data_IF_777091155009
#
_entry.id   IF_777091155009
#
_cell.length_a   1.000
_cell.length_b   1.000
_cell.length_c   1.000
_cell.angle_alpha   90.00
_cell.angle_beta   90.00
_cell.angle_gamma   90.00
#
_symmetry.space_group_name_H-M   'P 1'
#
loop_
_entity.id
_entity.type
_entity.pdbx_description
1 polymer ?
#
# COMPACT_ATOMS: atom_id res chain seq x y z
N UNK A 1 -21.18 -32.65 -14.81
CA UNK A 1 -20.02 -31.97 -13.16
C UNK A 1 -18.33 -31.82 -13.71
N UNK A 2 -17.81 -32.99 -14.39
CA UNK A 2 -16.53 -32.53 -14.34
C UNK A 2 -16.07 -31.58 -15.72
N UNK A 3 -16.88 -31.28 -16.42
CA UNK A 3 -16.61 -29.87 -16.89
C UNK A 3 -17.02 -28.20 -16.23
N UNK A 4 -18.07 -28.59 -15.23
CA UNK A 4 -18.75 -27.07 -14.56
C UNK A 4 -17.60 -26.48 -13.70
N UNK A 5 -16.71 -28.07 -12.91
CA UNK A 5 -15.60 -27.75 -11.79
C UNK A 5 -14.07 -27.37 -12.95
N UNK A 6 -14.33 -27.62 -14.42
CA UNK A 6 -12.68 -26.82 -15.09
C UNK A 6 -13.48 -25.24 -14.87
N UNK A 7 -14.47 -25.11 -15.45
CA UNK A 7 -14.89 -23.75 -15.66
C UNK A 7 -14.84 -22.96 -14.92
N UNK A 8 -15.27 -23.59 -13.29
CA UNK A 8 -15.32 -22.71 -11.88
C UNK A 8 -13.55 -22.55 -11.78
N UNK A 9 -12.51 -23.32 -12.13
CA UNK A 9 -11.14 -23.30 -12.14
C UNK A 9 -10.41 -22.45 -12.84
N UNK A 10 -10.81 -22.21 -13.97
CA UNK A 10 -10.25 -20.70 -15.02
C UNK A 10 -11.19 -19.53 -14.92
N UNK A 11 -12.52 -19.53 -13.70
CA UNK A 11 -12.98 -18.24 -13.74
C UNK A 11 -11.95 -17.66 -12.13
N UNK A 12 -11.89 -18.44 -11.54
CA UNK A 12 -10.83 -17.91 -10.14
C UNK A 12 -9.48 -17.73 -10.42
N UNK A 13 -9.20 -17.55 -11.62
CA UNK A 13 -7.84 -17.17 -11.97
C UNK A 13 -7.87 -16.04 -12.52
N UNK A 14 -8.93 -15.67 -13.18
CA UNK A 14 -9.18 -14.85 -13.57
C UNK A 14 -9.49 -13.34 -13.21
N UNK A 15 -10.35 -13.51 -12.26
CA UNK A 15 -10.86 -12.62 -11.26
C UNK A 15 -9.45 -12.09 -10.25
N UNK A 16 -8.57 -13.06 -9.36
CA UNK A 16 -7.41 -12.79 -9.38
C UNK A 16 -6.23 -12.00 -9.74
N UNK A 17 -6.43 -12.05 -11.02
CA UNK A 17 -5.35 -11.26 -11.75
C UNK A 17 -5.89 -9.88 -12.23
N UNK A 18 -7.13 -9.47 -12.53
CA UNK A 18 -8.15 -8.92 -12.57
C UNK A 18 -7.52 -7.91 -11.10
N UNK A 19 -7.86 -8.25 -10.04
CA UNK A 19 -7.82 -7.93 -8.66
C UNK A 19 -6.38 -7.14 -8.37
N UNK A 20 -5.33 -7.38 -9.32
CA UNK A 20 -3.77 -7.16 -8.62
C UNK A 20 -3.72 -6.12 -9.77
N UNK A 21 -4.26 -5.78 -11.15
CA UNK A 21 -4.12 -5.39 -12.21
C UNK A 21 -5.13 -4.11 -11.70
N UNK A 22 -6.12 -4.07 -11.22
CA UNK A 22 -7.18 -2.73 -10.35
C UNK A 22 -6.28 -2.23 -9.14
N UNK A 23 -5.37 -2.64 -8.53
CA UNK A 23 -4.80 -2.19 -7.65
C UNK A 23 -3.32 -1.58 -8.00
N UNK A 24 -2.89 -1.87 -8.83
CA UNK A 24 -1.40 -1.17 -9.89
C UNK A 24 -1.97 -0.59 -10.45
N UNK A 25 -3.22 -0.71 -11.27
CA UNK A 25 -3.43 0.93 -11.87
C UNK A 25 -4.14 1.98 -11.17
N UNK A 26 -4.90 1.54 -9.77
CA UNK A 26 -4.98 2.58 -8.81
C UNK A 26 -3.10 3.40 -8.26
N UNK A 27 -2.84 2.18 -7.94
CA UNK A 27 -1.55 3.05 -7.65
C UNK A 27 -0.27 3.69 -8.51
N UNK A 28 -1.04 3.53 -9.97
CA UNK A 28 -0.03 4.50 -10.81
C UNK A 28 -0.76 5.85 -10.98
N UNK A 29 -1.98 6.49 -10.74
CA UNK A 29 -2.04 7.44 -10.49
C UNK A 29 -1.29 8.51 -9.52
N UNK A 30 -1.80 9.44 -9.83
CA UNK A 30 -1.55 10.58 -8.67
C UNK A 30 -2.50 10.76 -8.14
N UNK A 31 -1.90 10.43 -6.33
CA UNK A 31 -3.24 10.04 -5.34
C UNK A 31 -3.05 11.31 -4.34
N UNK A 32 -3.76 11.56 -3.74
CA UNK A 32 -4.22 12.17 -2.27
C UNK A 32 -4.10 11.50 -1.23
N UNK A 33 -3.98 11.24 -0.58
CA UNK A 33 -4.08 10.41 0.96
C UNK A 33 -4.12 10.61 2.31
N UNK A 34 -5.17 10.63 2.91
CA UNK A 34 -5.31 10.79 4.60
C UNK A 34 -5.08 9.08 5.49
N UNK A 35 -3.98 9.74 6.40
CA UNK A 35 -3.78 8.20 7.45
C UNK A 35 -4.50 8.92 8.55
N UNK A 36 -5.19 7.95 8.96
CA UNK A 36 -5.54 7.80 10.71
C UNK A 36 -4.67 6.66 11.55
N UNK A 37 -4.20 6.99 12.70
CA UNK A 37 -3.22 6.32 13.41
C UNK A 37 -4.04 6.27 14.71
N UNK A 38 -4.44 4.91 15.18
CA UNK A 38 -5.38 5.15 16.57
C UNK A 38 -4.24 3.84 17.72
N UNK A 39 -3.74 4.84 18.18
CA UNK A 39 -3.13 4.23 19.71
C UNK A 39 -3.88 3.55 20.44
N UNK A 40 -4.20 2.62 20.59
CA UNK A 40 -5.77 1.70 21.45
C UNK A 40 -4.92 1.82 22.96
N UNK A 41 -3.76 1.90 23.42
CA UNK A 41 -3.20 1.92 24.69
C UNK A 41 -3.64 3.42 25.56
N UNK A 42 -3.18 4.15 24.68
CA UNK A 42 -3.09 6.03 25.06
C UNK A 42 -4.69 6.44 24.79
N UNK A 43 -5.45 5.90 23.50
CA UNK A 43 -6.50 6.36 23.00
C UNK A 43 -5.93 7.34 21.84
N UNK A 44 -4.42 7.75 21.85
CA UNK A 44 -4.52 9.41 20.71
C UNK A 44 -4.68 8.51 19.46
N UNK A 45 -5.36 9.66 18.81
CA UNK A 45 -5.47 9.62 17.38
C UNK A 45 -5.17 10.81 16.74
N UNK A 46 -3.86 10.45 15.80
CA UNK A 46 -3.02 11.01 15.20
C UNK A 46 -3.63 10.45 13.69
N UNK A 47 -3.48 11.96 12.29
CA UNK A 47 -3.79 12.29 11.40
C UNK A 47 -2.70 12.82 10.53
N UNK A 48 -2.12 12.32 9.64
CA UNK A 48 -1.41 12.55 8.66
C UNK A 48 -2.06 12.62 6.89
N UNK A 49 -1.72 13.79 6.13
CA UNK A 49 -1.95 13.69 5.21
C UNK A 49 -0.87 14.29 3.88
N UNK A 50 -1.25 13.65 2.96
CA UNK A 50 0.08 13.80 1.90
C UNK A 50 -0.90 13.86 0.28
N UNK A 51 0.22 13.49 -0.23
CA UNK A 51 0.53 12.58 -1.94
C UNK A 51 0.98 11.79 -1.97
N UNK A 52 0.83 10.49 -2.93
CA UNK A 52 1.38 9.62 -3.61
C UNK A 52 1.52 9.70 -4.55
N UNK A 53 2.94 10.01 -5.46
CA UNK A 53 2.77 10.31 -6.99
C UNK A 53 3.85 8.37 -7.23
N UNK A 54 3.92 7.88 -8.29
CA UNK A 54 4.58 7.44 -8.82
C UNK A 54 5.06 7.99 -10.21
N UNK A 55 6.61 7.96 -10.38
CA UNK A 55 6.98 9.10 -11.82
C UNK A 55 7.00 7.76 -12.61
N UNK A 56 7.39 8.23 -13.98
CA UNK A 56 7.27 7.86 -15.01
C UNK A 56 8.56 6.80 -14.86
N UNK A 57 9.87 6.81 -14.35
CA UNK A 57 10.93 6.36 -13.97
C UNK A 57 10.67 5.16 -13.09
N UNK A 58 9.62 4.74 -12.28
CA UNK A 58 8.75 3.92 -11.69
C UNK A 58 9.86 4.42 -9.95
N UNK A 59 10.43 5.50 -10.08
CA UNK A 59 10.53 6.53 -8.49
C UNK A 59 9.03 6.73 -8.06
N UNK A 60 9.07 6.97 -6.81
CA UNK A 60 7.90 6.76 -5.71
C UNK A 60 8.02 7.74 -4.62
N UNK A 61 7.19 9.31 -4.90
CA UNK A 61 7.11 10.25 -4.12
C UNK A 61 6.34 10.15 -3.11
N UNK A 62 5.93 10.16 -1.97
CA UNK A 62 5.55 10.58 -0.70
C UNK A 62 5.51 11.84 -0.39
N UNK A 63 4.72 12.54 -0.10
CA UNK A 63 5.25 14.14 0.99
C UNK A 63 4.14 14.49 1.38
N UNK A 64 4.50 13.92 2.64
CA UNK A 64 3.73 14.04 4.07
C UNK A 64 3.42 15.84 3.93
N UNK A 65 2.33 16.19 3.86
CA UNK A 65 2.00 17.55 3.92
C UNK A 65 1.50 18.16 5.52
N UNK A 66 0.72 17.43 6.40
CA UNK A 66 0.59 17.39 7.90
C UNK A 66 1.08 16.14 8.55
N UNK A 67 1.37 16.11 9.87
CA UNK A 67 1.76 17.25 10.15
C UNK A 67 3.64 17.77 10.07
N UNK A 68 4.18 16.79 9.44
CA UNK A 68 5.40 16.50 9.89
C UNK A 68 6.32 16.79 8.38
N UNK A 69 5.44 17.79 6.96
CA UNK A 69 6.05 18.03 6.03
C UNK A 69 7.91 17.38 5.80
N UNK A 70 6.99 16.26 5.68
CA UNK A 70 8.51 14.76 4.66
C UNK A 70 8.34 14.57 3.67
N UNK A 71 9.33 14.11 3.09
CA UNK A 71 9.37 14.07 1.47
C UNK A 71 9.58 12.55 1.35
N UNK A 72 9.28 11.43 1.31
CA UNK A 72 10.25 10.09 1.00
C UNK A 72 10.34 9.60 -0.26
N UNK A 73 11.37 9.92 -1.08
CA UNK A 73 11.41 8.99 -2.71
C UNK A 73 12.08 7.45 -2.58
N UNK A 74 11.17 7.02 -2.95
CA UNK A 74 11.44 5.10 -3.13
C UNK A 74 12.11 5.08 -4.45
N UNK A 75 13.19 4.41 -4.35
CA UNK A 75 13.74 3.86 -5.72
C UNK A 75 15.08 2.83 -5.40
N UNK A 76 15.62 2.24 -6.81
CA UNK A 76 16.24 0.54 -6.47
C UNK A 76 16.98 1.01 -5.60
N UNK A 77 17.77 1.93 -5.47
CA UNK A 77 19.05 2.17 -4.33
C UNK A 77 18.22 2.21 -2.79
N UNK A 78 16.62 3.01 -2.48
CA UNK A 78 16.84 2.48 -1.45
C UNK A 78 15.56 3.78 -0.90
N UNK A 79 15.43 4.05 0.19
CA UNK A 79 14.39 4.80 0.90
C UNK A 79 15.55 6.70 1.20
N UNK A 80 15.22 7.70 0.29
CA UNK A 80 15.50 8.63 0.89
C UNK A 80 14.16 9.90 1.54
N UNK A 81 14.71 10.06 2.65
CA UNK A 81 14.17 10.82 3.65
C UNK A 81 14.45 12.23 3.69
N UNK A 82 13.78 13.23 3.28
CA UNK A 82 13.74 14.22 3.76
C UNK A 82 12.91 15.15 4.41
N UNK A 83 12.97 15.82 5.62
CA UNK A 83 12.42 16.09 6.71
C UNK A 83 12.62 17.70 5.79
N UNK A 84 11.53 18.63 6.01
CA UNK A 84 11.48 20.01 5.82
C UNK A 84 11.93 20.82 6.58
N UNK A 85 11.06 20.22 7.48
CA UNK A 85 11.51 21.09 9.10
C UNK A 85 12.62 21.47 9.57
N UNK A 86 13.57 20.80 9.48
CA UNK A 86 14.70 20.44 9.90
C UNK A 86 16.11 20.56 8.83
N UNK A 87 15.17 20.44 7.45
CA UNK A 87 16.32 20.14 6.14
C UNK A 87 17.11 19.07 6.66
N UNK A 88 16.86 18.42 7.04
CA UNK A 88 17.55 16.65 7.19
C UNK A 88 17.09 15.67 6.25
N UNK A 89 18.03 14.95 5.95
CA UNK A 89 17.74 13.84 4.90
C UNK A 89 19.13 12.55 5.72
N UNK A 90 17.39 11.47 5.65
CA UNK A 90 18.02 10.26 6.02
C UNK A 90 17.97 9.16 5.04
N UNK A 91 18.89 8.33 4.75
CA UNK A 91 18.91 7.14 3.91
C UNK A 91 18.80 5.92 4.42
N UNK A 92 17.72 5.38 3.59
CA UNK A 92 17.60 3.65 4.21
C UNK A 92 17.90 2.80 3.11
N UNK A 93 18.98 1.92 2.66
CA UNK A 93 19.55 1.08 1.81
C UNK A 93 18.15 0.04 1.66
N UNK A 94 18.42 -0.20 0.50
CA UNK A 94 17.26 -1.22 0.10
C UNK A 94 17.28 -2.32 0.63
N UNK A 95 18.47 -3.19 1.27
CA UNK A 95 18.37 -4.18 1.86
C UNK A 95 18.23 -4.24 3.29
N UNK A 96 17.61 -3.34 3.76
CA UNK A 96 17.08 -3.04 4.93
C UNK A 96 15.89 -3.40 4.51
N UNK A 97 15.05 -3.23 3.70
CA UNK A 97 13.79 -3.96 3.31
C UNK A 97 13.00 -4.30 2.45
N UNK A 98 14.40 -5.68 1.69
CA UNK A 98 14.28 -6.24 0.59
C UNK A 98 13.10 -7.33 1.31
N UNK A 99 12.68 -7.81 2.82
CA UNK A 99 11.74 -8.33 3.13
C UNK A 99 10.77 -7.63 3.35
N UNK A 100 10.42 -6.04 2.99
CA UNK A 100 8.78 -5.79 3.30
C UNK A 100 7.79 -5.87 2.28
N UNK A 101 7.13 -6.93 2.71
CA UNK A 101 5.86 -6.79 1.43
C UNK A 101 5.33 -5.32 1.23
N UNK A 102 5.27 -4.79 1.82
CA UNK A 102 4.19 -3.15 1.34
C UNK A 102 5.16 -2.56 0.58
N UNK A 103 6.70 -2.12 0.98
CA UNK A 103 7.36 -1.56 0.28
C UNK A 103 7.79 -2.20 -1.06
N UNK A 104 7.44 -3.29 -1.01
CA UNK A 104 7.70 -4.30 -2.64
C UNK A 104 6.54 -4.26 -3.16
N UNK A 105 5.50 -4.14 -2.75
CA UNK A 105 4.14 -3.83 -3.68
C UNK A 105 4.16 -1.95 -3.75
N UNK A 106 4.77 -1.01 -2.98
CA UNK A 106 4.81 0.28 -3.47
C UNK A 106 6.01 0.34 -4.76
N UNK A 107 6.80 -0.22 -4.68
CA UNK A 107 8.00 0.27 -5.92
C UNK A 107 7.83 -0.96 -6.85
N UNK A 108 7.54 -1.95 -6.78
CA UNK A 108 7.14 -3.23 -8.11
C UNK A 108 5.77 -3.25 -8.49
N UNK A 109 5.20 -2.79 -7.77
CA UNK A 109 3.83 -2.93 -7.99
C UNK A 109 3.22 -4.57 -7.23
N UNK A 110 2.06 -4.94 -7.74
CA UNK A 110 1.67 -6.52 -7.10
C UNK A 110 2.04 -7.31 -8.04
N UNK A 111 3.40 -7.75 -8.01
CA UNK A 111 3.87 -8.94 -8.74
C UNK A 111 2.46 -10.62 -8.70
N UNK A 112 2.80 -11.34 -9.61
CA UNK A 112 2.53 -12.82 -9.92
C UNK A 112 2.44 -13.49 -8.61
N UNK A 113 3.84 -13.56 -8.05
CA UNK A 113 4.35 -13.82 -6.99
C UNK A 113 3.84 -13.50 -5.76
N UNK A 114 3.22 -12.15 -5.72
CA UNK A 114 2.22 -12.05 -4.61
C UNK A 114 0.84 -12.45 -4.36
N UNK A 115 0.38 -12.94 -5.55
CA UNK A 115 -0.65 -13.91 -5.93
C UNK A 115 -1.07 -14.77 -4.62
N UNK A 116 0.01 -15.71 -4.41
CA UNK A 116 -0.57 -16.68 -3.61
C UNK A 116 -0.63 -16.11 -1.82
N UNK A 117 -0.55 -14.75 -1.70
CA UNK A 117 -0.36 -14.06 -0.44
C UNK A 117 -1.32 -12.85 -0.50
N UNK A 118 -2.52 -13.19 -1.49
CA UNK A 118 -3.37 -12.30 -1.24
C UNK A 118 -4.87 -13.36 -1.51
N UNK A 119 -5.61 -13.04 -0.56
CA UNK A 119 -6.70 -13.82 -0.12
C UNK A 119 -7.90 -12.67 -0.84
N UNK A 120 -9.03 -12.93 -1.71
CA UNK A 120 -10.12 -12.12 -1.52
C UNK A 120 -11.01 -12.52 -0.86
N UNK A 121 -11.74 -10.91 -0.29
CA UNK A 121 -12.86 -11.19 0.54
C UNK A 121 -14.25 -10.20 -0.41
N UNK A 122 -15.24 -10.41 0.28
CA UNK A 122 -16.44 -9.72 -0.15
C UNK A 122 -15.77 -8.64 -0.08
N UNK A 123 -15.53 -7.60 0.58
CA UNK A 123 -15.10 -6.15 0.98
C UNK A 123 -13.99 -5.80 0.56
N UNK A 124 -13.43 -6.70 -0.25
CA UNK A 124 -11.94 -6.59 -0.93
C UNK A 124 -10.74 -7.33 -1.01
N UNK A 125 -9.56 -7.23 -0.65
CA UNK A 125 -8.32 -7.78 -0.83
C UNK A 125 -7.31 -7.97 0.55
N UNK A 126 -7.81 -8.99 0.97
CA UNK A 126 -6.37 -8.96 2.22
C UNK A 126 -5.08 -9.86 1.63
N UNK A 127 -4.12 -9.14 2.43
CA UNK A 127 -2.58 -9.25 2.08
C UNK A 127 -2.41 -10.06 3.46
N UNK A 128 -1.36 -11.04 3.61
CA UNK A 128 -0.76 -11.70 4.75
C UNK A 128 0.91 -11.40 4.84
N UNK A 129 1.40 -10.62 5.17
CA UNK A 129 3.17 -11.03 5.07
C UNK A 129 3.82 -10.69 6.88
N UNK A 130 4.75 -11.62 7.16
CA UNK A 130 5.44 -11.94 8.10
C UNK A 130 3.81 -11.86 9.49
N UNK A 131 3.19 -12.47 9.60
CA UNK A 131 1.78 -12.28 10.20
C UNK A 131 0.87 -10.89 10.50
N UNK A 132 1.34 -9.92 9.69
CA UNK A 132 0.90 -8.98 9.54
C UNK A 132 -0.42 -9.05 8.81
N UNK A 133 -1.57 -7.98 8.54
CA UNK A 133 -2.71 -8.27 7.88
C UNK A 133 -2.94 -6.77 7.12
N UNK A 134 -3.25 -6.80 6.05
CA UNK A 134 -3.57 -5.66 5.38
C UNK A 134 -4.63 -5.54 4.43
N UNK A 135 -5.80 -4.93 4.84
CA UNK A 135 -7.07 -5.17 4.41
C UNK A 135 -7.36 -3.93 3.42
N UNK A 136 -7.22 -3.91 2.20
CA UNK A 136 -7.19 -3.25 0.69
C UNK A 136 -9.05 -3.19 0.48
N UNK A 137 -10.03 -2.43 0.45
CA UNK A 137 -10.96 -1.96 -0.08
C UNK A 137 -11.42 -0.70 -0.45
N UNK A 138 -11.62 -1.27 -1.93
CA UNK A 138 -12.84 0.39 -2.85
C UNK A 138 -13.59 0.39 -2.30
N UNK A 139 -13.71 1.67 -2.02
CA UNK A 139 -15.29 2.15 -1.51
C UNK A 139 -15.76 2.57 -2.96
N UNK A 140 -15.14 2.91 -4.06
CA UNK A 140 -15.39 3.06 -4.91
C UNK A 140 -13.74 3.07 -6.00
N UNK A 141 -14.12 3.36 -7.68
CA UNK A 141 -13.45 3.54 -8.31
C UNK A 141 -12.41 4.50 -8.37
N UNK A 142 -12.69 5.60 -7.56
CA UNK A 142 -11.76 6.47 -7.46
C UNK A 142 -10.94 6.63 -5.71
N UNK A 143 -11.16 5.78 -4.65
CA UNK A 143 -10.93 5.60 -3.35
C UNK A 143 -10.83 4.56 -2.95
N UNK A 144 -9.12 4.20 -2.69
CA UNK A 144 -8.97 3.04 -1.75
C UNK A 144 -8.57 2.94 -0.19
N UNK A 145 -9.20 1.94 0.34
CA UNK A 145 -8.98 2.61 1.51
C UNK A 145 -7.85 0.82 2.16
N UNK A 146 -6.98 1.28 3.17
CA UNK A 146 -6.11 0.28 3.29
C UNK A 146 -6.20 0.56 4.94
N UNK A 147 -6.52 -1.14 5.52
CA UNK A 147 -6.09 -0.90 7.06
C UNK A 147 -5.29 -1.78 7.77
N UNK A 148 -4.54 -1.52 8.86
CA UNK A 148 -3.90 -2.45 9.16
C UNK A 148 -2.67 -2.42 10.80
N UNK A 149 -2.74 -2.83 11.16
CA UNK A 149 -1.29 -2.43 12.88
C UNK A 149 0.29 -2.63 12.20
N UNK A 150 0.83 -1.57 12.67
CA UNK A 150 2.18 -1.62 12.36
C UNK A 150 3.06 -2.69 13.81
N UNK A 151 4.05 -2.75 13.82
CA UNK A 151 5.20 -3.28 14.90
C UNK A 151 4.28 -2.62 16.38
N UNK A 152 4.04 -1.68 16.84
CA UNK A 152 3.81 -1.17 17.68
C UNK A 152 2.10 -1.45 18.39
N UNK A 153 1.28 -2.47 17.79
CA UNK A 153 0.09 -2.49 17.55
C UNK A 153 -0.75 -1.10 17.28
N UNK A 154 -0.43 -0.09 16.43
CA UNK A 154 -1.33 1.11 16.19
C UNK A 154 -2.21 0.60 15.38
N UNK A 155 -3.04 0.89 15.29
CA UNK A 155 -4.57 1.19 13.97
C UNK A 155 -4.08 1.79 12.89
N UNK A 156 -3.97 1.81 11.72
CA UNK A 156 -3.55 2.28 10.72
C UNK A 156 -4.62 2.37 9.96
N UNK A 157 -5.47 3.49 9.35
CA UNK A 157 -6.59 3.44 8.43
C UNK A 157 -5.83 4.33 7.59
N UNK A 158 -5.57 4.48 6.06
CA UNK A 158 -5.05 5.07 5.03
C UNK A 158 -6.43 4.96 3.44
N UNK A 159 -6.61 6.34 3.66
CA UNK A 159 -7.64 6.32 2.63
C UNK A 159 -6.94 7.25 1.43
N UNK A 160 -6.68 7.05 0.11
CA UNK A 160 -6.15 7.16 -0.73
C UNK A 160 -7.14 7.39 -1.52
N UNK A 161 -7.05 8.46 -2.42
CA UNK A 161 -7.99 9.12 -3.58
C UNK A 161 -7.18 10.15 -4.65
N UNK A 162 -8.19 9.24 -6.04
CA UNK A 162 -7.39 9.31 -7.37
C UNK A 162 -7.62 10.91 -7.36
N UNK A 163 -6.65 12.14 -7.59
CA UNK A 163 -6.39 13.07 -7.64
C UNK A 163 -5.80 13.94 -9.30
#
# INVERSE_FOLDING_TARGET
>A
MRKLFLTALLISFNTFSLALDELNNFFSNKLSFTQTSLNSINSDLNVSKGTFIRNSDNTIKIEIKEPFREIYTIDDNGIKIHDLEFDQIKKIDKKSFENNLILNIIQNGLSSELREKIQQSELGYIFIDNNKTFYFEFINKNTLQVRFKDNMEIENLIKFTKI
#
